data_IF_436888562690
#
_entry.id   IF_436888562690
#
_cell.length_a   1.000
_cell.length_b   1.000
_cell.length_c   1.000
_cell.angle_alpha   90.00
_cell.angle_beta   90.00
_cell.angle_gamma   90.00
#
_symmetry.space_group_name_H-M   'P 1'
#
loop_
_entity.id
_entity.type
_entity.pdbx_description
1 polymer ?
#
# COMPACT_ATOMS: atom_id res chain seq x y z
N UNK A 1 2.02 18.55 20.82
CA UNK A 1 1.45 19.60 19.73
C UNK A 1 0.98 19.03 18.16
N UNK A 2 -0.57 18.25 17.98
CA UNK A 2 -0.68 18.54 17.03
C UNK A 2 -1.98 19.14 16.45
N UNK A 3 -0.99 20.03 15.06
CA UNK A 3 -1.91 21.09 14.79
C UNK A 3 -3.15 20.67 14.02
N UNK A 4 -4.09 20.99 14.35
CA UNK A 4 -4.83 20.33 13.56
C UNK A 4 -5.31 21.22 12.57
N UNK A 5 -4.98 21.41 11.18
CA UNK A 5 -5.63 21.98 10.20
C UNK A 5 -7.06 21.62 9.80
N UNK A 6 -7.64 22.92 9.31
CA UNK A 6 -8.95 22.56 8.93
C UNK A 6 -8.79 20.95 7.79
N UNK A 7 -9.46 19.86 7.85
CA UNK A 7 -9.87 18.89 7.04
C UNK A 7 -8.99 18.18 5.89
N UNK A 8 -8.27 17.58 6.93
CA UNK A 8 -7.39 16.62 6.03
C UNK A 8 -8.25 15.59 5.04
N UNK A 9 -8.32 15.08 4.15
CA UNK A 9 -8.81 13.81 3.34
C UNK A 9 -8.63 12.96 4.16
N UNK A 10 -9.32 11.35 4.44
CA UNK A 10 -8.63 10.00 4.54
C UNK A 10 -7.65 9.45 4.23
N UNK A 11 -7.35 10.07 3.27
CA UNK A 11 -6.30 9.21 2.34
C UNK A 11 -5.16 9.90 2.74
N UNK A 12 -5.25 11.59 2.90
CA UNK A 12 -4.04 12.54 3.53
C UNK A 12 -3.28 12.07 4.81
N UNK A 13 -4.52 11.56 5.66
CA UNK A 13 -4.53 11.11 7.18
C UNK A 13 -3.48 9.54 6.73
N UNK A 14 -4.75 9.00 5.98
CA UNK A 14 -3.47 7.59 5.87
C UNK A 14 -2.05 7.57 5.19
N UNK A 15 -1.42 8.44 4.46
CA UNK A 15 0.00 8.82 4.04
C UNK A 15 0.58 9.49 5.16
N UNK A 16 -0.05 10.15 5.97
CA UNK A 16 0.63 10.78 7.39
C UNK A 16 1.35 9.70 8.01
N UNK A 17 -0.02 8.37 8.53
CA UNK A 17 0.53 7.42 9.23
C UNK A 17 1.68 6.66 8.48
N UNK A 18 1.78 6.30 6.99
CA UNK A 18 2.78 5.67 6.86
C UNK A 18 3.96 6.37 6.23
N UNK A 19 4.21 7.73 6.25
CA UNK A 19 5.41 8.62 6.83
C UNK A 19 5.61 8.63 7.96
N UNK A 20 4.91 8.39 9.01
CA UNK A 20 5.56 8.08 10.31
C UNK A 20 6.27 7.30 10.20
N UNK A 21 5.43 5.96 10.69
CA UNK A 21 5.57 4.79 10.68
C UNK A 21 7.45 4.59 9.33
N UNK A 22 7.54 5.01 8.65
CA UNK A 22 8.79 4.99 7.80
C UNK A 22 9.64 5.77 8.97
N UNK A 23 9.21 6.97 9.36
CA UNK A 23 10.31 7.80 10.03
C UNK A 23 10.65 7.44 11.50
N UNK A 24 10.10 6.33 12.27
CA UNK A 24 10.59 5.34 12.86
C UNK A 24 11.91 4.21 13.04
N UNK A 25 13.14 4.94 13.66
CA UNK A 25 14.05 3.97 13.70
C UNK A 25 13.93 2.93 14.89
N UNK A 26 13.85 1.58 13.43
CA UNK A 26 13.62 0.46 14.52
C UNK A 26 12.58 -0.16 14.12
N UNK A 27 11.23 0.41 13.55
CA UNK A 27 10.55 -0.44 12.48
C UNK A 27 11.20 -1.24 12.13
N UNK A 28 10.74 -2.97 13.09
CA UNK A 28 11.27 -3.83 13.12
C UNK A 28 11.57 -4.55 11.48
N UNK A 29 12.72 -4.58 11.16
CA UNK A 29 13.30 -5.91 10.72
C UNK A 29 13.23 -7.11 11.59
N UNK A 30 11.83 -7.69 11.04
CA UNK A 30 11.39 -8.57 11.99
C UNK A 30 12.20 -9.72 11.76
N UNK A 31 13.42 -9.44 12.92
CA UNK A 31 14.58 -10.73 12.75
C UNK A 31 14.96 -10.70 14.59
N UNK A 32 14.03 -10.80 15.73
CA UNK A 32 14.43 -11.11 16.33
C UNK A 32 12.84 -11.11 17.66
N UNK A 33 12.22 -12.50 17.46
CA UNK A 33 11.87 -12.87 19.06
C UNK A 33 10.81 -12.04 19.32
N UNK A 34 9.45 -12.13 18.89
CA UNK A 34 8.17 -11.81 19.95
C UNK A 34 7.36 -11.62 18.26
N UNK A 35 6.03 -12.47 18.34
CA UNK A 35 4.92 -12.14 17.61
C UNK A 35 4.42 -11.09 17.88
N UNK A 36 4.66 -10.08 16.91
CA UNK A 36 4.19 -8.65 16.66
C UNK A 36 3.63 -9.06 14.52
N UNK A 37 3.28 -9.74 14.87
CA UNK A 37 2.61 -10.18 13.44
C UNK A 37 2.01 -9.11 12.89
N UNK A 38 2.30 -8.41 11.56
CA UNK A 38 1.03 -7.72 11.25
C UNK A 38 -0.07 -8.96 10.72
N UNK A 39 -1.09 -9.28 11.91
CA UNK A 39 -1.85 -9.96 12.09
C UNK A 39 -2.53 -10.01 11.05
N UNK A 40 -2.49 -10.52 9.71
CA UNK A 40 -3.12 -10.79 8.94
C UNK A 40 -4.62 -11.30 9.02
N UNK A 41 -5.36 -10.27 9.53
CA UNK A 41 -6.83 -10.49 9.81
C UNK A 41 -7.72 -10.93 8.63
N UNK A 42 -8.99 -11.37 8.19
CA UNK A 42 -9.09 -12.16 7.30
C UNK A 42 -9.53 -10.96 6.23
N UNK A 43 -8.47 -10.95 5.42
CA UNK A 43 -8.84 -10.29 3.89
C UNK A 43 -10.11 -10.31 3.48
N UNK A 44 -10.27 -9.29 2.84
CA UNK A 44 -11.32 -9.01 2.18
C UNK A 44 -11.56 -9.75 1.22
N UNK A 45 -11.94 -11.12 0.41
CA UNK A 45 -11.51 -11.31 -0.68
C UNK A 45 -10.77 -11.44 -1.52
N UNK A 46 -9.00 -11.26 -0.10
CA UNK A 46 -7.80 -11.45 -1.19
C UNK A 46 -7.24 -9.96 -1.70
N UNK A 47 -7.62 -9.14 -0.96
CA UNK A 47 -7.35 -7.70 -1.14
C UNK A 47 -6.15 -7.40 -0.10
N UNK A 48 -4.76 -6.61 -0.89
CA UNK A 48 -4.15 -6.48 0.05
C UNK A 48 -4.30 -5.13 0.48
N UNK A 49 -3.49 -4.19 1.03
CA UNK A 49 -3.22 -2.00 0.93
C UNK A 49 -3.23 -1.67 -0.15
N UNK A 50 -2.64 -2.53 -0.95
CA UNK A 50 -2.44 -1.91 -2.38
C UNK A 50 -3.69 -1.85 -3.18
N UNK A 51 -4.25 -3.04 -2.98
CA UNK A 51 -5.89 -3.55 -4.04
C UNK A 51 -6.71 -2.39 -3.40
N UNK A 52 -6.71 -1.84 -2.09
CA UNK A 52 -7.96 -0.84 -1.31
C UNK A 52 -7.13 0.52 -1.93
N UNK A 53 -6.18 0.43 -1.94
CA UNK A 53 -5.62 1.93 -2.16
C UNK A 53 -5.82 2.32 -3.58
N UNK A 54 -5.93 1.63 -4.62
CA UNK A 54 -5.83 1.34 -6.04
C UNK A 54 -7.78 1.47 -6.12
N UNK A 55 -8.06 0.82 -5.67
CA UNK A 55 -9.72 0.71 -5.93
C UNK A 55 -10.17 1.77 -5.48
N UNK A 56 -9.82 2.54 -4.23
CA UNK A 56 -10.27 3.53 -3.94
C UNK A 56 -9.97 4.76 -4.48
N UNK A 57 -8.76 4.46 -5.73
CA UNK A 57 -8.54 6.11 -6.17
C UNK A 57 -7.30 6.59 -5.36
N UNK A 58 -6.33 6.41 -4.33
CA UNK A 58 -5.75 7.22 -3.33
C UNK A 58 -4.51 7.05 -4.01
N UNK A 59 -4.08 7.70 -5.02
CA UNK A 59 -2.60 7.67 -5.24
C UNK A 59 -1.84 8.41 -5.18
N UNK A 60 -2.17 9.07 -3.82
CA UNK A 60 -0.66 9.18 -2.65
C UNK A 60 -0.49 8.57 -2.15
N UNK A 61 -1.27 7.55 -1.36
CA UNK A 61 -1.50 6.36 -0.46
C UNK A 61 -0.44 5.39 -1.57
N UNK A 62 -0.57 5.12 -3.04
CA UNK A 62 -0.28 4.04 -3.63
C UNK A 62 1.46 4.94 -3.58
N UNK A 63 1.78 6.36 -3.67
CA UNK A 63 2.91 6.62 -4.05
C UNK A 63 3.98 6.59 -2.35
N UNK A 64 3.08 6.92 -1.64
CA UNK A 64 3.84 6.24 -0.41
C UNK A 64 4.14 4.79 0.55
N UNK A 65 3.21 4.16 -0.56
CA UNK A 65 3.34 2.79 -0.14
C UNK A 65 4.53 2.60 -0.94
N UNK A 66 4.53 2.52 -2.05
CA UNK A 66 6.11 2.10 -3.28
C UNK A 66 7.17 2.93 -2.25
N UNK A 67 7.33 4.26 -1.96
CA UNK A 67 8.25 4.65 -1.29
C UNK A 67 8.63 4.05 -0.09
N UNK A 68 7.72 3.28 0.73
CA UNK A 68 8.12 2.22 1.66
C UNK A 68 8.47 1.44 1.31
N UNK A 69 7.91 0.59 0.58
CA UNK A 69 8.75 -0.54 0.16
C UNK A 69 10.17 -0.09 -0.21
N UNK A 70 10.51 0.99 -0.97
CA UNK A 70 11.91 0.97 -0.75
C UNK A 70 13.14 0.99 0.28
N UNK A 71 12.39 1.51 1.16
CA UNK A 71 13.05 1.71 2.38
C UNK A 71 12.66 0.61 3.18
N UNK A 72 11.91 -0.25 3.13
CA UNK A 72 11.80 -1.80 3.86
C UNK A 72 11.65 -2.88 3.11
N UNK A 73 13.24 -3.13 2.48
CA UNK A 73 13.27 -3.91 1.52
C UNK A 73 12.95 -5.75 2.10
N UNK A 74 13.79 -5.43 3.68
CA UNK A 74 13.49 -6.91 4.13
C UNK A 74 12.18 -7.45 4.59
N UNK A 75 11.68 -6.68 4.42
CA UNK A 75 9.89 -6.88 5.50
C UNK A 75 8.56 -7.72 4.57
N UNK A 76 9.01 -9.03 5.01
CA UNK A 76 8.21 -10.14 3.92
C UNK A 76 6.41 -9.75 3.83
N UNK A 77 6.29 -9.19 5.40
CA UNK A 77 5.21 -8.95 6.00
C UNK A 77 4.48 -7.87 5.08
N UNK A 78 5.31 -6.62 5.11
CA UNK A 78 5.01 -5.71 4.09
C UNK A 78 4.94 -5.56 2.77
N UNK A 79 6.35 -6.41 1.94
CA UNK A 79 6.15 -7.06 0.74
C UNK A 79 4.81 -7.73 0.11
N UNK A 80 4.42 -8.62 1.26
CA UNK A 80 2.69 -9.40 0.95
C UNK A 80 1.65 -8.02 0.66
N UNK A 81 1.86 -7.03 1.02
CA UNK A 81 0.76 -5.94 0.99
C UNK A 81 1.03 -5.22 0.42
N UNK A 82 2.08 -5.23 -0.47
CA UNK A 82 2.21 -4.03 -1.31
C UNK A 82 3.18 -4.61 -2.26
N UNK A 83 3.10 -5.64 -2.80
CA UNK A 83 3.18 -6.10 -4.66
C UNK A 83 2.64 -5.58 -5.49
N UNK A 84 3.29 -4.70 -6.25
CA UNK A 84 2.00 -4.31 -7.67
C UNK A 84 1.52 -5.63 -8.50
N UNK A 85 2.30 -6.96 -8.42
CA UNK A 85 1.81 -7.94 -8.78
C UNK A 85 1.05 -8.69 -8.27
N UNK A 86 0.62 -8.79 -7.39
CA UNK A 86 -0.07 -9.83 -6.30
C UNK A 86 -1.79 -9.50 -6.94
N UNK A 87 -2.76 -10.83 -6.81
CA UNK A 87 -3.49 -10.84 -6.84
C UNK A 87 -4.90 -11.37 -6.12
N UNK A 88 -5.74 -10.73 -5.97
CA UNK A 88 -6.26 -10.94 -5.39
C UNK A 88 -7.35 -12.72 -5.48
N UNK A 89 -9.04 -12.72 -4.59
CA UNK A 89 -9.70 -13.64 -5.30
C UNK A 89 -10.13 -13.92 -6.84
N UNK A 90 -10.46 -12.55 -7.22
CA UNK A 90 -10.97 -12.51 -8.70
C UNK A 90 -9.71 -12.64 -9.96
N UNK A 91 -8.15 -13.03 -9.17
CA UNK A 91 -7.25 -12.70 -9.96
C UNK A 91 -6.68 -11.56 -10.41
N UNK A 92 -7.21 -10.58 -9.83
CA UNK A 92 -7.13 -8.74 -10.18
C UNK A 92 -5.96 -8.08 -9.37
N UNK A 93 -4.94 -7.82 -10.01
CA UNK A 93 -4.12 -7.17 -9.58
C UNK A 93 -4.77 -5.64 -9.09
N UNK A 94 -3.64 -4.79 -8.60
CA UNK A 94 -4.09 -3.34 -7.83
C UNK A 94 -4.40 -2.74 -9.37
N UNK A 95 -3.23 -2.72 -10.35
CA UNK A 95 -3.81 -1.77 -11.43
C UNK A 95 -5.34 -1.78 -12.00
N UNK A 96 -5.48 -3.39 -12.14
CA UNK A 96 -7.07 -3.60 -12.85
C UNK A 96 -7.97 -3.20 -12.01
N UNK A 97 -8.17 -2.84 -10.95
CA UNK A 97 -9.34 -2.67 -9.94
C UNK A 97 -9.34 -0.63 -10.03
N UNK A 98 -7.59 -0.43 -10.44
CA UNK A 98 -7.84 1.14 -10.60
C UNK A 98 -8.29 1.60 -11.88
N UNK A 99 -8.26 0.91 -12.89
CA UNK A 99 -8.18 1.06 -14.08
C UNK A 99 -10.04 0.67 -14.11
N UNK A 100 -10.36 -0.66 -13.42
CA UNK A 100 -12.01 -0.74 -13.70
C UNK A 100 -12.71 0.28 -13.25
N UNK A 101 -12.08 0.56 -12.35
CA UNK A 101 -13.02 2.48 -11.25
C UNK A 101 -12.95 3.61 -12.00
N UNK A 102 -12.08 3.41 -12.91
CA UNK A 102 -11.87 4.77 -13.82
C UNK A 102 -10.61 6.03 -12.95
N UNK A 103 -9.83 5.30 -11.73
CA UNK A 103 -8.64 6.25 -10.72
C UNK A 103 -7.77 6.24 -12.01
N UNK A 104 -7.85 7.03 -12.91
CA UNK A 104 -6.65 7.48 -13.80
C UNK A 104 -5.25 7.68 -13.10
N UNK A 105 -5.76 8.49 -11.95
CA UNK A 105 -3.79 8.94 -11.09
C UNK A 105 -3.81 8.19 -10.28
N UNK A 106 -4.33 7.05 -9.98
CA UNK A 106 -3.59 5.92 -9.45
C UNK A 106 -3.27 5.03 -10.08
N UNK A 107 -3.66 4.30 -11.14
CA UNK A 107 -3.70 3.58 -12.71
C UNK A 107 -2.10 4.28 -12.70
N UNK A 108 -2.06 5.42 -13.27
CA UNK A 108 -0.78 6.00 -14.10
C UNK A 108 0.15 5.48 -12.82
N UNK A 109 0.21 5.63 -11.56
CA UNK A 109 0.99 5.54 -10.64
C UNK A 109 1.41 4.03 -10.19
N UNK A 110 0.51 3.04 -10.82
CA UNK A 110 0.87 2.08 -10.44
C UNK A 110 1.99 1.33 -11.59
N UNK A 111 1.36 1.82 -12.95
CA UNK A 111 1.73 1.56 -14.57
C UNK A 111 3.62 1.61 -14.44
N UNK A 112 3.69 3.18 -13.36
CA UNK A 112 5.31 3.46 -13.72
C UNK A 112 5.87 3.06 -12.54
N UNK A 113 5.18 2.25 -11.37
CA UNK A 113 5.63 1.59 -10.28
C UNK A 113 6.36 0.34 -11.06
N UNK A 114 5.23 -0.38 -11.63
CA UNK A 114 5.29 -1.78 -12.28
C UNK A 114 4.88 -1.87 -13.84
N UNK A 115 5.87 -1.79 -14.59
CA UNK A 115 5.12 -2.30 -16.03
C UNK A 115 4.48 -3.26 -16.31
N UNK A 116 5.49 -4.66 -15.48
CA UNK A 116 4.66 -5.92 -15.25
C UNK A 116 2.99 -6.19 -15.30
N UNK A 117 2.84 -5.65 -14.22
CA UNK A 117 1.48 -5.23 -14.07
C UNK A 117 0.35 -5.35 -15.58
N UNK A 118 0.50 -4.73 -16.23
CA UNK A 118 0.02 -4.59 -17.75
C UNK A 118 0.30 -5.84 -18.32
N UNK A 119 0.93 -6.29 -18.49
CA UNK A 119 1.43 -8.47 -18.69
C UNK A 119 0.31 -9.34 -17.95
N UNK A 120 -0.52 -8.71 -17.20
CA UNK A 120 -0.97 -9.75 -16.23
C UNK A 120 -2.39 -10.17 -16.48
#
# INVERSE_FOLDING_TARGET
>A
PWGQGPGSSFEARVVAICEAMMARPGWPSLGTSGTSMLAHGVTFRGMTLLHLAAAQGYASLVEALRRWRALAVDSLELEQEIDPLNVDHFSCTPLMWACALGHREAAERLCRWDRRALAV
#
